data_IF_118830187467
#
_entry.id   IF_118830187467
#
_cell.length_a   1.000
_cell.length_b   1.000
_cell.length_c   1.000
_cell.angle_alpha   90.00
_cell.angle_beta   90.00
_cell.angle_gamma   90.00
#
_symmetry.space_group_name_H-M   'P 1'
#
loop_
_entity.id
_entity.type
_entity.pdbx_description
1 polymer ?
#
# COMPACT_ATOMS: atom_id res chain seq x y z
N UNK A 1 -19.40 -20.35 -16.05
CA UNK A 1 -18.53 -18.67 -16.02
C UNK A 1 -17.97 -18.87 -14.65
N UNK A 2 -17.05 -18.69 -14.33
CA UNK A 2 -16.39 -18.97 -12.71
C UNK A 2 -16.75 -16.59 -12.33
N UNK A 3 -16.94 -16.66 -11.25
CA UNK A 3 -17.72 -15.69 -10.93
C UNK A 3 -16.12 -14.77 -10.48
N UNK A 4 -16.30 -13.52 -11.38
CA UNK A 4 -14.74 -12.82 -11.13
C UNK A 4 -14.96 -12.05 -9.50
N UNK A 5 -13.93 -12.23 -8.80
CA UNK A 5 -13.72 -11.76 -7.31
C UNK A 5 -14.35 -10.35 -7.10
N UNK A 6 -13.59 -10.16 -8.28
CA UNK A 6 -13.95 -8.43 -7.89
C UNK A 6 -14.62 -7.68 -9.20
N UNK A 7 -15.93 -8.34 -9.55
CA UNK A 7 -16.77 -8.06 -10.67
C UNK A 7 -17.61 -6.51 -10.03
N UNK A 8 -17.92 -5.98 -10.80
CA UNK A 8 -18.47 -4.92 -10.45
C UNK A 8 -17.47 -3.83 -9.26
N UNK A 9 -16.81 -3.85 -9.07
CA UNK A 9 -15.76 -3.49 -8.01
C UNK A 9 -15.03 -2.53 -8.87
N UNK A 10 -15.43 -0.78 -8.18
CA UNK A 10 -14.78 0.33 -9.05
C UNK A 10 -13.42 0.45 -8.09
N UNK A 11 -12.62 0.33 -8.12
CA UNK A 11 -11.22 0.72 -7.64
C UNK A 11 -10.38 1.30 -8.06
N UNK A 12 -10.47 2.60 -6.99
CA UNK A 12 -9.44 3.68 -7.14
C UNK A 12 -7.60 3.36 -6.70
N UNK A 13 -6.79 3.59 -7.45
CA UNK A 13 -5.18 2.88 -7.39
C UNK A 13 -4.55 4.46 -7.38
N UNK A 14 -4.06 4.90 -6.42
CA UNK A 14 -3.18 5.93 -6.27
C UNK A 14 -1.79 5.60 -7.12
N UNK A 15 -0.83 6.25 -7.45
CA UNK A 15 0.39 6.16 -8.34
C UNK A 15 0.47 4.80 -9.32
N UNK A 16 -0.52 4.65 -9.47
CA UNK A 16 -0.93 3.70 -10.72
C UNK A 16 0.15 3.03 -11.60
N UNK A 17 1.15 4.20 -11.67
CA UNK A 17 2.01 4.10 -12.68
C UNK A 17 3.60 3.84 -11.92
N UNK A 18 3.29 3.75 -10.46
CA UNK A 18 4.81 4.32 -10.13
C UNK A 18 4.99 1.96 -9.14
N UNK A 19 5.97 1.91 -8.55
CA UNK A 19 5.71 0.94 -7.77
C UNK A 19 5.01 0.00 -7.94
N UNK A 20 4.56 -0.79 -7.12
CA UNK A 20 3.21 -1.64 -7.53
C UNK A 20 2.17 -1.23 -8.16
N UNK A 21 1.52 -0.14 -8.90
CA UNK A 21 0.90 0.51 -9.31
C UNK A 21 0.47 -0.02 -10.27
N UNK A 22 1.21 -0.53 -11.77
CA UNK A 22 1.11 -1.23 -12.59
C UNK A 22 0.93 -2.37 -12.60
N UNK A 23 1.27 -3.23 -11.96
CA UNK A 23 1.14 -4.77 -11.62
C UNK A 23 -0.77 -5.06 -10.72
N UNK A 24 -0.14 -4.10 -9.47
CA UNK A 24 -2.06 -4.09 -8.90
C UNK A 24 -2.90 -3.95 -9.99
N UNK A 25 -2.82 -2.77 -10.96
CA UNK A 25 -3.82 -2.32 -11.89
C UNK A 25 -4.18 -3.52 -12.77
N UNK A 26 -2.88 -4.41 -13.39
CA UNK A 26 -3.16 -5.75 -14.29
C UNK A 26 -3.87 -6.93 -13.28
N UNK A 27 -3.63 -7.00 -12.33
CA UNK A 27 -4.47 -7.80 -11.31
C UNK A 27 -5.83 -7.89 -11.15
N UNK A 28 -6.24 -6.69 -10.32
CA UNK A 28 -7.16 -5.93 -10.34
C UNK A 28 -8.31 -6.69 -11.27
N UNK A 29 -7.97 -5.86 -12.79
CA UNK A 29 -8.64 -5.75 -13.14
C UNK A 29 -9.14 -7.39 -14.13
N UNK A 30 -7.98 -7.69 -14.25
CA UNK A 30 -8.07 -9.83 -14.23
C UNK A 30 -8.90 -10.38 -13.90
N UNK A 31 -9.34 -9.61 -12.21
CA UNK A 31 -10.29 -10.20 -11.24
C UNK A 31 -11.13 -9.74 -11.60
N UNK A 32 -11.56 -8.98 -12.72
CA UNK A 32 -12.77 -8.29 -13.18
C UNK A 32 -13.11 -6.76 -12.54
N UNK A 33 -12.28 -6.07 -11.42
CA UNK A 33 -12.84 -4.81 -11.47
C UNK A 33 -12.49 -3.83 -12.26
N UNK A 34 -13.49 -2.71 -12.04
CA UNK A 34 -13.21 -1.75 -12.75
C UNK A 34 -11.97 -1.01 -12.46
N UNK A 35 -10.84 -1.01 -12.77
CA UNK A 35 -9.78 -0.14 -12.34
C UNK A 35 -9.70 1.53 -12.63
N UNK A 36 -9.49 2.45 -11.46
CA UNK A 36 -9.37 3.85 -11.94
C UNK A 36 -8.05 4.19 -11.75
N UNK A 37 -7.08 3.94 -12.85
CA UNK A 37 -5.82 4.20 -12.45
C UNK A 37 -5.11 5.79 -12.31
N UNK A 38 -5.08 6.06 -11.16
CA UNK A 38 -4.37 7.54 -10.58
C UNK A 38 -3.19 7.89 -10.86
N UNK A 39 -2.28 8.71 -11.60
CA UNK A 39 -1.50 9.10 -11.75
C UNK A 39 -0.93 10.81 -11.06
N UNK A 40 -1.74 11.14 -11.01
CA UNK A 40 -1.53 12.65 -10.46
C UNK A 40 -0.92 12.98 -8.74
N UNK A 41 -0.13 13.75 -8.88
CA UNK A 41 0.88 13.85 -7.90
C UNK A 41 -0.07 13.95 -6.23
N UNK A 42 0.36 13.73 -5.48
CA UNK A 42 -0.72 13.95 -4.30
C UNK A 42 -0.13 15.05 -3.12
N UNK A 43 1.14 15.44 -3.53
CA UNK A 43 1.66 16.51 -2.30
C UNK A 43 0.44 17.98 -2.00
N UNK A 44 0.31 18.55 -3.13
CA UNK A 44 -0.83 19.47 -3.00
C UNK A 44 -1.85 19.03 -2.00
N UNK A 45 -2.39 19.40 -1.50
CA UNK A 45 -3.26 19.25 -0.03
C UNK A 45 -4.98 19.05 -0.66
N UNK A 46 -5.20 19.56 -1.67
CA UNK A 46 -6.09 19.66 -2.35
C UNK A 46 -6.84 18.59 -3.70
N UNK A 47 -5.52 17.66 -3.83
CA UNK A 47 -5.34 16.87 -5.13
C UNK A 47 -6.32 15.83 -4.82
N UNK A 48 -5.81 14.78 -2.86
CA UNK A 48 -6.98 13.50 -2.98
C UNK A 48 -8.16 14.32 -3.06
N UNK A 49 -8.88 15.42 -3.09
CA UNK A 49 -9.98 15.29 -3.04
C UNK A 49 -10.96 15.72 -4.33
N UNK A 50 -9.86 16.15 -5.08
CA UNK A 50 -10.13 16.32 -6.89
C UNK A 50 -10.26 14.87 -7.23
N UNK A 51 -9.20 14.22 -7.01
CA UNK A 51 -8.67 12.74 -7.39
C UNK A 51 -10.27 11.70 -7.17
N UNK A 52 -10.69 11.99 -5.95
CA UNK A 52 -11.29 11.05 -5.57
C UNK A 52 -13.36 11.74 -6.24
N UNK A 53 -13.36 12.94 -6.05
CA UNK A 53 -14.35 13.67 -7.28
C UNK A 53 -14.31 13.28 -8.40
N UNK A 54 -12.90 13.15 -9.07
CA UNK A 54 -13.20 12.64 -10.55
C UNK A 54 -13.55 11.37 -10.54
N UNK A 55 -12.82 10.34 -9.65
CA UNK A 55 -13.17 9.04 -10.30
C UNK A 55 -15.38 8.98 -9.58
N UNK A 56 -15.37 9.48 -8.99
CA UNK A 56 -17.01 9.45 -8.43
C UNK A 56 -17.22 8.35 -7.71
N UNK A 57 -18.17 7.74 -8.19
CA UNK A 57 -18.52 6.07 -7.09
C UNK A 57 -17.11 5.35 -7.33
N UNK A 58 -16.20 4.97 -5.81
CA UNK A 58 -15.62 4.25 -5.73
C UNK A 58 -15.92 3.25 -4.27
N UNK A 59 -15.81 1.74 -4.64
CA UNK A 59 -15.93 0.72 -3.79
C UNK A 59 -15.07 0.15 -3.07
N UNK A 60 -13.58 0.46 -3.91
CA UNK A 60 -11.99 0.22 -3.41
C UNK A 60 -11.05 1.59 -3.46
N UNK A 61 -10.79 2.11 -2.20
CA UNK A 61 -9.63 3.12 -2.56
C UNK A 61 -8.05 2.37 -1.79
N UNK A 62 -7.76 1.89 -2.98
CA UNK A 62 -5.80 1.15 -2.84
C UNK A 62 -4.81 2.50 -3.05
N UNK A 63 -4.48 2.69 -1.60
CA UNK A 63 -3.70 3.33 -1.52
C UNK A 63 -2.05 3.42 -2.13
N UNK A 64 -1.67 3.52 -3.06
CA UNK A 64 -0.47 3.13 -3.24
C UNK A 64 0.29 4.45 -2.76
N UNK A 65 0.75 4.60 -1.81
CA UNK A 65 1.79 5.55 -1.63
C UNK A 65 3.55 5.11 -1.15
N UNK A 66 3.76 5.52 -2.34
CA UNK A 66 5.46 5.17 -2.02
C UNK A 66 6.64 6.13 -2.84
N UNK A 67 7.82 6.43 -2.08
CA UNK A 67 8.91 6.72 -2.42
C UNK A 67 10.24 5.88 -2.29
N UNK A 68 11.45 6.36 -2.94
CA UNK A 68 12.64 5.27 -3.00
C UNK A 68 13.11 5.48 -1.50
N UNK A 69 13.11 4.90 -0.56
CA UNK A 69 13.58 4.80 0.61
C UNK A 69 14.83 5.85 1.33
N UNK A 70 14.86 6.73 1.43
CA UNK A 70 16.03 7.25 1.97
C UNK A 70 17.14 6.67 3.10
N UNK A 71 18.75 6.50 2.56
CA UNK A 71 19.72 5.93 2.87
C UNK A 71 19.90 7.17 4.05
N UNK A 72 20.04 7.54 4.61
CA UNK A 72 20.76 8.16 5.65
C UNK A 72 20.64 8.06 7.12
N UNK A 73 22.08 8.49 7.45
CA UNK A 73 22.62 8.08 9.15
C UNK A 73 21.67 8.54 9.54
N UNK A 74 21.01 8.29 11.21
CA UNK A 74 20.06 8.85 12.07
C UNK A 74 20.14 9.98 12.65
N UNK A 75 21.88 10.29 12.27
CA UNK A 75 22.37 11.49 13.06
C UNK A 75 22.52 12.73 12.16
N UNK A 76 22.21 12.41 10.75
CA UNK A 76 22.19 13.03 9.80
C UNK A 76 20.75 13.10 9.05
N UNK A 77 19.80 12.85 9.53
CA UNK A 77 18.31 13.05 9.16
C UNK A 77 18.29 14.43 9.46
N UNK A 78 17.81 15.38 8.61
CA UNK A 78 17.53 16.96 8.78
C UNK A 78 15.97 17.15 8.49
N UNK A 79 15.82 18.19 8.42
CA UNK A 79 14.27 18.52 9.03
C UNK A 79 13.62 19.11 7.36
N UNK A 80 13.99 18.33 6.55
CA UNK A 80 13.96 18.52 4.88
C UNK A 80 13.68 17.05 4.33
N UNK A 81 14.14 16.43 5.03
CA UNK A 81 14.01 14.73 4.55
C UNK A 81 12.90 14.45 5.42
N UNK A 82 13.08 14.79 6.53
CA UNK A 82 11.77 14.58 7.67
C UNK A 82 10.62 15.03 6.91
N UNK A 83 10.28 15.78 6.55
CA UNK A 83 8.64 16.43 6.34
C UNK A 83 8.76 16.20 5.03
N UNK A 84 9.64 16.15 3.94
CA UNK A 84 9.55 15.51 2.43
C UNK A 84 9.03 14.43 2.60
N UNK A 85 9.69 13.20 3.31
CA UNK A 85 9.30 11.87 3.70
C UNK A 85 7.61 12.26 3.92
N UNK A 86 7.01 12.32 4.90
CA UNK A 86 6.21 12.46 5.45
C UNK A 86 5.04 13.26 4.64
N UNK A 87 5.48 14.30 3.99
CA UNK A 87 4.32 14.90 2.98
C UNK A 87 4.07 14.09 2.08
N UNK A 88 5.23 13.19 1.59
CA UNK A 88 4.61 12.06 0.45
C UNK A 88 4.14 11.01 1.16
N UNK A 89 4.49 10.04 1.67
CA UNK A 89 4.11 9.19 2.62
C UNK A 89 2.30 8.81 3.43
N UNK A 90 2.61 10.13 4.17
CA UNK A 90 1.79 10.31 5.36
C UNK A 90 0.87 11.26 4.89
N UNK A 91 1.01 12.41 5.05
CA UNK A 91 -0.31 13.61 4.60
C UNK A 91 -1.54 13.41 3.52
N UNK A 92 -0.98 12.62 2.50
CA UNK A 92 -1.99 11.65 1.11
C UNK A 92 -2.99 10.88 1.83
N UNK A 93 -2.64 10.12 2.62
CA UNK A 93 -3.72 9.27 3.13
C UNK A 93 -4.80 9.51 4.53
N UNK A 94 -4.45 10.39 5.19
CA UNK A 94 -6.24 10.74 6.04
C UNK A 94 -6.74 12.13 4.77
N UNK A 95 -6.08 12.57 3.90
CA UNK A 95 -6.88 13.05 2.81
C UNK A 95 -7.89 12.07 1.68
N UNK A 96 -7.39 11.44 1.63
CA UNK A 96 -7.70 10.24 0.55
C UNK A 96 -8.88 10.20 1.18
N UNK A 97 -8.12 8.78 2.75
CA UNK A 97 -9.88 8.39 3.37
C UNK A 97 -10.85 9.53 3.63
N UNK A 98 -10.79 10.97 4.13
CA UNK A 98 -11.53 11.62 4.20
C UNK A 98 -12.44 11.90 3.16
N UNK A 99 -12.11 11.89 2.08
CA UNK A 99 -12.44 11.71 0.58
C UNK A 99 -13.55 11.26 0.42
N UNK A 100 -13.41 9.81 0.46
CA UNK A 100 -13.94 8.68 -0.09
C UNK A 100 -15.19 7.95 1.44
N UNK A 101 -14.56 8.05 2.05
CA UNK A 101 -15.37 7.88 3.33
C UNK A 101 -16.84 8.00 3.47
N UNK A 102 -17.27 8.99 3.57
CA UNK A 102 -18.06 9.53 3.86
C UNK A 102 -19.45 8.59 2.93
N UNK A 103 -19.01 8.77 1.83
CA UNK A 103 -19.82 7.53 0.69
C UNK A 103 -19.74 6.53 0.77
N UNK A 104 -18.70 5.69 1.35
CA UNK A 104 -18.34 4.32 1.45
C UNK A 104 -19.43 4.22 3.38
N UNK A 105 -19.54 4.89 3.81
CA UNK A 105 -20.71 4.65 5.30
C UNK A 105 -21.70 5.28 4.87
N UNK A 106 -21.91 5.85 4.44
CA UNK A 106 -23.72 6.25 4.13
C UNK A 106 -24.16 4.80 3.45
N UNK A 107 -23.43 4.50 2.79
CA UNK A 107 -24.04 3.29 1.56
C UNK A 107 -23.51 1.65 2.10
N UNK A 108 -22.83 2.02 3.79
CA UNK A 108 -22.56 0.47 4.09
C UNK A 108 -21.94 -0.46 4.12
N UNK A 109 -21.01 0.32 2.71
CA UNK A 109 -20.11 -0.87 2.22
C UNK A 109 -18.82 -0.11 1.77
N UNK A 110 -17.61 -0.44 1.56
CA UNK A 110 -16.94 0.25 1.37
C UNK A 110 -14.88 -0.46 1.97
N UNK A 111 -14.03 -0.28 1.16
CA UNK A 111 -12.51 -0.60 1.57
C UNK A 111 -11.65 -0.17 1.50
N UNK A 112 -10.37 0.27 2.44
CA UNK A 112 -9.52 1.17 2.08
C UNK A 112 -7.86 0.00 2.25
N UNK A 113 -7.04 -0.32 1.15
CA UNK A 113 -6.19 -1.10 1.13
C UNK A 113 -4.66 -0.01 1.04
N UNK A 114 -4.09 -0.24 2.33
CA UNK A 114 -2.82 0.65 2.11
C UNK A 114 -1.51 0.27 2.10
N UNK A 115 -0.85 -0.03 1.06
CA UNK A 115 0.37 0.10 0.48
C UNK A 115 1.70 -0.13 1.10
N UNK A 116 1.58 -0.47 2.56
CA UNK A 116 2.43 0.13 3.48
C UNK A 116 3.80 -0.57 3.40
N UNK A 117 4.72 -0.58 4.16
CA UNK A 117 6.19 -1.55 4.29
C UNK A 117 6.34 -1.68 5.88
N UNK A 118 7.34 -3.20 5.53
CA UNK A 118 7.68 -4.10 6.83
C UNK A 118 8.48 -3.38 7.60
N UNK A 119 9.00 -2.33 6.90
CA UNK A 119 10.13 -1.32 7.17
C UNK A 119 9.66 -0.61 8.86
N UNK A 120 7.97 -0.66 9.04
CA UNK A 120 7.07 -0.09 9.94
C UNK A 120 7.82 -1.46 11.23
N UNK A 121 7.39 -2.42 10.78
CA UNK A 121 7.31 -3.60 12.16
C UNK A 121 8.42 -3.83 12.68
N UNK A 122 10.18 -3.50 11.78
CA UNK A 122 10.87 -4.00 12.30
C UNK A 122 11.81 -3.33 12.19
N UNK A 123 12.17 -1.93 11.47
CA UNK A 123 12.92 -0.78 11.26
C UNK A 123 13.88 -1.34 10.31
N UNK A 124 14.29 -0.54 9.85
CA UNK A 124 15.68 -0.71 8.64
C UNK A 124 16.77 0.47 9.07
N UNK A 125 18.01 -0.20 8.91
CA UNK A 125 19.48 0.88 9.23
C UNK A 125 19.45 1.98 8.00
N UNK A 126 19.60 3.09 8.68
CA UNK A 126 19.71 4.47 7.73
C UNK A 126 18.41 5.07 7.11
N UNK A 127 16.93 4.18 7.53
CA UNK A 127 15.90 4.75 6.80
C UNK A 127 14.69 5.40 7.85
N UNK A 128 15.41 6.16 9.02
CA UNK A 128 14.54 6.01 10.11
C UNK A 128 13.50 7.07 10.14
N UNK A 129 13.44 8.02 8.66
CA UNK A 129 12.26 8.82 8.29
C UNK A 129 11.30 8.17 7.94
N UNK A 130 11.99 7.58 7.01
CA UNK A 130 10.92 6.44 6.08
C UNK A 130 10.58 5.11 6.79
N UNK A 131 11.51 4.92 8.16
CA UNK A 131 9.96 3.68 9.00
C UNK A 131 9.71 4.79 9.81
N UNK A 132 9.67 5.32 9.93
CA UNK A 132 8.53 6.06 11.23
C UNK A 132 7.49 6.67 10.42
N UNK A 133 7.37 7.39 8.86
CA UNK A 133 6.58 7.88 8.28
C UNK A 133 5.67 6.41 7.70
N UNK A 134 6.24 5.47 7.52
CA UNK A 134 5.52 3.97 7.56
C UNK A 134 5.14 3.10 8.29
N UNK A 135 5.43 3.68 9.69
CA UNK A 135 4.67 3.62 10.99
C UNK A 135 3.27 4.29 11.00
N UNK A 136 3.38 5.43 11.01
CA UNK A 136 2.25 6.22 10.81
C UNK A 136 1.22 6.00 9.65
N UNK A 137 1.63 5.35 8.66
CA UNK A 137 0.56 4.47 7.84
C UNK A 137 -0.41 3.64 8.45
N UNK A 138 0.69 2.68 8.86
CA UNK A 138 -0.10 1.27 9.64
C UNK A 138 -0.93 1.83 11.39
N UNK A 139 -0.29 2.43 11.92
CA UNK A 139 -1.07 3.16 13.18
C UNK A 139 -2.37 3.93 12.75
N UNK A 140 -2.39 4.55 11.49
CA UNK A 140 -3.75 5.07 11.27
C UNK A 140 -4.74 4.08 10.68
N UNK A 141 -4.36 3.45 9.82
CA UNK A 141 -4.99 1.83 9.13
C UNK A 141 -5.90 1.24 10.71
N UNK A 142 -4.69 0.73 11.27
CA UNK A 142 -5.69 -0.25 12.78
C UNK A 142 -7.03 1.31 13.16
N UNK A 143 -6.53 2.46 13.47
CA UNK A 143 -7.28 3.12 14.30
C UNK A 143 -8.60 3.37 13.72
N UNK A 144 -8.26 3.74 12.34
CA UNK A 144 -9.77 4.14 11.14
C UNK A 144 -10.39 2.93 11.04
N UNK A 145 -9.83 1.66 10.70
CA UNK A 145 -10.31 0.52 10.98
C UNK A 145 -10.93 -0.04 11.70
N UNK A 146 -11.00 0.48 12.92
CA UNK A 146 -11.84 0.14 14.54
C UNK A 146 -12.83 1.50 14.31
N UNK A 147 -12.92 2.28 13.86
CA UNK A 147 -13.57 3.48 14.06
C UNK A 147 -14.64 3.31 13.04
N UNK A 148 -14.15 2.87 11.52
CA UNK A 148 -15.62 2.44 10.70
C UNK A 148 -16.28 1.63 10.69
N UNK A 149 -15.50 0.19 11.11
CA UNK A 149 -16.08 -1.24 11.43
C UNK A 149 -17.68 -1.27 11.37
N UNK A 150 -18.12 -0.61 12.73
CA UNK A 150 -19.42 -0.54 12.26
C UNK A 150 -20.50 -0.09 11.59
N UNK A 151 -19.72 0.62 10.31
CA UNK A 151 -20.44 1.09 9.00
C UNK A 151 -20.24 -0.18 8.07
N UNK A 152 -19.52 -1.18 8.38
CA UNK A 152 -19.42 -2.23 7.55
C UNK A 152 -18.09 -1.84 6.23
N UNK A 153 -16.78 -1.06 6.69
CA UNK A 153 -16.31 -0.15 5.73
C UNK A 153 -15.04 -1.02 6.44
N UNK A 154 -14.48 -1.83 5.55
CA UNK A 154 -12.73 -2.26 5.79
C UNK A 154 -11.79 -1.17 5.89
N UNK A 155 -10.64 -1.46 6.65
CA UNK A 155 -9.11 -0.45 6.46
C UNK A 155 -8.41 -1.61 7.45
N UNK A 156 -7.14 -2.08 5.94
CA UNK A 156 -6.43 -2.58 6.00
C UNK A 156 -4.92 -2.20 5.84
N UNK A 157 -3.78 -2.34 6.06
CA UNK A 157 -2.60 -2.91 5.08
C UNK A 157 -1.73 -3.41 4.66
N UNK A 158 -1.29 -3.73 3.78
CA UNK A 158 -0.24 -4.60 3.60
C UNK A 158 1.28 -4.23 4.03
N UNK A 159 2.18 -4.86 4.80
CA UNK A 159 3.34 -4.40 4.97
C UNK A 159 4.34 -5.29 4.68
N UNK A 160 4.59 -4.53 3.11
CA UNK A 160 5.75 -5.30 2.15
C UNK A 160 6.92 -5.03 2.20
N UNK A 161 7.98 -5.97 2.33
CA UNK A 161 9.56 -5.70 1.74
C UNK A 161 9.61 -7.20 0.75
N UNK A 162 11.02 -6.81 0.58
CA UNK A 162 11.29 -8.15 -0.76
C UNK A 162 10.45 -8.51 -1.53
N UNK A 163 9.21 -7.97 -1.79
CA UNK A 163 8.41 -7.65 -2.81
C UNK A 163 9.13 -7.37 -4.51
N UNK A 164 9.36 -7.92 -5.13
CA UNK A 164 9.55 -7.37 -6.66
C UNK A 164 9.08 -6.50 -7.41
N UNK A 165 9.78 -4.94 -7.45
CA UNK A 165 9.39 -4.42 -8.04
C UNK A 165 10.09 -3.85 -8.47
N UNK A 166 10.40 -3.17 -10.06
CA UNK A 166 11.24 -2.32 -10.72
C UNK A 166 12.05 -1.38 -10.01
N UNK A 167 11.51 -0.20 -8.95
CA UNK A 167 12.18 0.57 -8.54
C UNK A 167 13.24 0.11 -7.55
N UNK A 168 12.50 -0.79 -6.91
CA UNK A 168 13.71 -1.53 -5.52
C UNK A 168 14.60 -2.25 -5.69
N UNK A 169 14.52 -3.40 -6.84
CA UNK A 169 15.29 -4.12 -7.45
C UNK A 169 15.04 -4.79 -8.76
N UNK A 170 15.50 -3.54 -9.14
CA UNK A 170 15.88 -3.84 -10.76
C UNK A 170 16.41 -5.17 -10.87
N UNK A 171 16.57 -5.50 -12.34
CA UNK A 171 17.37 -6.61 -12.76
C UNK A 171 19.02 -6.79 -12.33
N UNK A 172 19.51 -5.64 -12.67
CA UNK A 172 21.06 -5.71 -12.23
C UNK A 172 21.41 -6.27 -10.48
N UNK A 173 20.11 -5.31 -9.63
CA UNK A 173 19.97 -5.67 -8.52
C UNK A 173 19.77 -7.30 -8.09
N UNK A 174 18.67 -7.27 -8.57
CA UNK A 174 18.03 -9.22 -8.79
C UNK A 174 19.46 -10.09 -8.74
N UNK A 175 20.32 -9.91 -10.35
CA UNK A 175 21.33 -10.64 -10.53
C UNK A 175 22.62 -10.51 -9.69
N UNK A 176 22.98 -9.39 -8.59
CA UNK A 176 23.82 -9.11 -8.10
C UNK A 176 24.05 -10.27 -6.97
N UNK A 177 25.16 -11.12 -6.67
CA UNK A 177 25.43 -12.08 -5.78
C UNK A 177 25.42 -11.33 -4.38
N UNK A 178 26.05 -10.48 -4.06
CA UNK A 178 25.34 -10.08 -2.54
C UNK A 178 24.58 -10.17 -1.96
N UNK A 179 23.49 -9.42 -3.31
CA UNK A 179 21.61 -9.43 -3.04
C UNK A 179 21.22 -10.79 -2.60
N UNK A 180 21.49 -11.68 -3.49
CA UNK A 180 21.26 -13.17 -3.37
C UNK A 180 21.90 -13.82 -2.29
N UNK A 181 22.83 -13.24 -1.60
CA UNK A 181 23.30 -13.69 -0.39
C UNK A 181 22.40 -13.45 0.69
N UNK A 182 22.51 -12.17 0.60
CA UNK A 182 21.48 -11.60 1.72
C UNK A 182 20.14 -11.88 1.28
N UNK A 183 19.33 -12.19 0.10
CA UNK A 183 18.10 -12.49 0.27
C UNK A 183 18.05 -14.08 0.99
N UNK A 184 19.07 -14.53 1.14
CA UNK A 184 19.17 -16.32 1.55
C UNK A 184 19.19 -15.78 2.77
N UNK A 185 19.99 -15.04 3.88
CA UNK A 185 20.69 -14.82 5.06
C UNK A 185 19.15 -14.10 5.69
N UNK A 186 18.87 -13.17 4.78
CA UNK A 186 17.52 -12.02 5.99
C UNK A 186 16.36 -12.58 5.61
N UNK A 187 15.90 -13.14 4.50
CA UNK A 187 14.41 -13.53 4.10
C UNK A 187 14.08 -14.92 4.23
N UNK A 188 13.43 -15.52 4.62
CA UNK A 188 13.28 -17.14 5.14
C UNK A 188 12.87 -17.75 4.01
N UNK A 189 12.30 -17.03 3.39
CA UNK A 189 11.47 -17.67 1.75
C UNK A 189 12.91 -18.11 0.74
N UNK A 190 13.98 -17.23 0.70
CA UNK A 190 15.08 -17.05 0.17
C UNK A 190 14.98 -16.53 -1.51
N UNK A 191 13.95 -16.01 -1.27
CA UNK A 191 13.29 -15.38 -2.78
C UNK A 191 12.89 -14.04 -2.65
N UNK A 192 12.68 -13.01 -3.58
CA UNK A 192 11.94 -12.04 -3.73
C UNK A 192 10.48 -12.71 -3.08
N UNK A 193 8.91 -11.96 -2.99
CA UNK A 193 7.80 -12.45 -2.78
C UNK A 193 7.61 -11.93 -4.51
N UNK A 194 6.76 -12.96 -5.34
CA UNK A 194 6.59 -12.18 -6.37
C UNK A 194 5.44 -10.73 -6.33
N UNK A 195 5.78 -9.95 -7.61
CA UNK A 195 4.68 -9.05 -7.72
C UNK A 195 3.39 -9.48 -7.62
N UNK A 196 2.88 -10.77 -8.79
CA UNK A 196 1.87 -10.91 -8.63
C UNK A 196 1.29 -11.83 -7.54
N UNK A 197 2.08 -12.15 -6.72
CA UNK A 197 1.66 -12.61 -5.66
C UNK A 197 1.22 -11.69 -4.19
N UNK A 198 1.96 -10.85 -4.26
CA UNK A 198 1.34 -9.42 -4.03
C UNK A 198 0.25 -8.49 -3.87
N UNK A 199 0.02 -8.99 -5.13
CA UNK A 199 -1.48 -8.42 -6.25
C UNK A 199 -2.28 -8.86 -5.85
N UNK A 200 -2.16 -10.33 -5.78
CA UNK A 200 -3.25 -11.47 -5.67
C UNK A 200 -3.49 -11.53 -4.38
N UNK A 201 -2.90 -10.97 -3.24
CA UNK A 201 -3.16 -11.07 -2.69
C UNK A 201 -4.56 -9.65 -1.76
N UNK A 202 -3.42 -8.85 -1.92
CA UNK A 202 -4.18 -7.27 -2.62
C UNK A 202 -5.70 -7.62 -3.17
N UNK A 203 -5.61 -8.20 -3.91
CA UNK A 203 -6.68 -8.64 -4.82
C UNK A 203 -8.20 -9.21 -3.90
N UNK A 204 -7.61 -10.23 -3.44
CA UNK A 204 -8.58 -11.04 -2.34
C UNK A 204 -8.73 -10.14 -1.53
N UNK A 205 -7.93 -9.16 -0.50
CA UNK A 205 -8.62 -8.16 0.60
C UNK A 205 -9.38 -7.33 0.22
N UNK A 206 -9.36 -6.80 -1.44
CA UNK A 206 -10.58 -6.02 -1.77
C UNK A 206 -11.91 -6.83 -2.02
N UNK A 207 -11.67 -8.11 -1.98
CA UNK A 207 -12.93 -8.67 -2.35
C UNK A 207 -14.06 -8.86 -0.91
N UNK A 208 -15.35 -9.28 -1.38
CA UNK A 208 -15.98 -9.63 -0.33
C UNK A 208 -15.13 -10.76 0.63
N UNK A 209 -14.67 -11.30 -0.13
CA UNK A 209 -14.30 -12.62 1.29
C UNK A 209 -13.13 -12.33 1.97
N UNK A 210 -13.05 -10.61 2.03
CA UNK A 210 -11.86 -10.19 2.85
C UNK A 210 -12.54 -9.58 3.53
N UNK A 211 -14.19 -9.40 3.94
CA UNK A 211 -14.86 -8.58 4.77
C UNK A 211 -15.07 -8.72 6.35
N UNK A 212 -13.79 -9.97 6.62
CA UNK A 212 -13.63 -10.15 8.22
C UNK A 212 -12.57 -9.74 9.17
N UNK A 213 -12.06 -9.02 8.05
CA UNK A 213 -10.66 -8.03 8.18
C UNK A 213 -10.72 -6.47 8.39
N UNK A 214 -10.58 -5.84 9.82
CA UNK A 214 -10.73 -5.03 10.20
C UNK A 214 -9.08 -4.05 11.04
N UNK A 215 -9.21 -3.35 10.44
CA UNK A 215 -7.42 -2.38 10.87
C UNK A 215 -6.27 -3.37 11.00
N UNK A 216 -6.18 -4.52 9.84
CA UNK A 216 -4.88 -5.70 10.03
C UNK A 216 -3.92 -5.02 9.30
N UNK A 217 -2.56 -4.85 9.77
CA UNK A 217 -1.61 -5.24 9.14
C UNK A 217 -0.94 -6.57 8.45
N UNK A 218 -1.17 -6.78 7.22
CA UNK A 218 -0.53 -8.04 7.10
C UNK A 218 0.97 -7.80 6.24
N UNK A 219 1.72 -8.61 7.06
CA UNK A 219 3.49 -9.13 6.39
C UNK A 219 3.45 -9.82 4.99
N UNK A 220 3.58 -8.84 4.08
CA UNK A 220 4.00 -9.46 3.07
C UNK A 220 5.80 -9.07 2.84
N UNK A 221 6.40 -10.06 3.29
CA UNK A 221 7.77 -9.52 3.46
C UNK A 221 8.80 -11.26 3.37
N UNK A 222 8.27 -12.58 2.78
CA UNK A 222 8.86 -14.15 2.45
C UNK A 222 9.15 -14.31 4.05
N UNK A 223 8.65 -13.87 4.97
CA UNK A 223 9.23 -14.18 6.34
C UNK A 223 10.18 -13.20 7.33
N UNK A 224 10.56 -12.53 6.62
CA UNK A 224 11.43 -11.28 6.78
C UNK A 224 11.09 -10.53 8.25
N UNK A 225 9.93 -10.10 8.75
CA UNK A 225 9.33 -9.86 10.18
C UNK A 225 7.70 -11.31 9.98
N UNK A 226 8.65 -12.43 11.11
CA UNK A 226 8.11 -13.56 11.57
C UNK A 226 6.77 -12.88 12.61
N UNK A 227 5.98 -12.57 12.76
CA UNK A 227 4.74 -11.98 13.32
C UNK A 227 3.24 -13.00 12.78
#
# INVERSE_FOLDING_TARGET
MTDLPLRNKRILVTHADAFMGPVLCEVLARQGASVIANTDPLLDPDAPAAIVAAAGHVDVLLANLAIPAPTTPATEVDEDEWRATFAALVDPLPRLVRAVLPAMMERGAGKILVMGSASALRGIKRASSYSAARGAQLAYVQAVGVEVAPHNVQVNAIAQNFVDNPTYFPPEVQANPRFQERLKREVPLGRLVGAEEDAAFAAYLCSDAANCFVGQVFPMCGGWVPR
#
